data_IF_372727385382
#
_entry.id   IF_372727385382
#
_cell.length_a   1.000
_cell.length_b   1.000
_cell.length_c   1.000
_cell.angle_alpha   90.00
_cell.angle_beta   90.00
_cell.angle_gamma   90.00
#
_symmetry.space_group_name_H-M   'P 1'
#
loop_
_entity.id
_entity.type
_entity.pdbx_description
1 polymer ?
#
# COMPACT_ATOMS: atom_id res chain seq x y z
N UNK A 1 2.78 -1.83 19.17
CA UNK A 1 2.52 -2.50 17.88
C UNK A 1 4.14 -2.78 17.39
N UNK A 2 4.57 -1.95 17.07
CA UNK A 2 6.03 -1.80 15.66
C UNK A 2 6.72 -2.53 16.68
N UNK A 3 7.32 -1.95 17.99
CA UNK A 3 8.14 -3.00 19.45
C UNK A 3 7.82 -4.40 19.58
N UNK A 4 6.67 -4.67 19.81
CA UNK A 4 6.11 -6.06 19.97
C UNK A 4 6.34 -7.06 18.47
N UNK A 5 6.29 -6.44 17.71
CA UNK A 5 6.26 -6.83 16.08
C UNK A 5 7.77 -7.16 16.02
N UNK A 6 8.66 -5.84 16.32
CA UNK A 6 10.24 -6.32 16.18
C UNK A 6 10.73 -7.38 16.95
N UNK A 7 10.20 -7.73 18.53
CA UNK A 7 10.56 -8.27 19.21
C UNK A 7 10.08 -9.63 18.78
N UNK A 8 8.85 -10.07 18.32
CA UNK A 8 8.41 -11.13 17.92
C UNK A 8 9.44 -11.95 16.22
N UNK A 9 9.71 -10.82 15.46
CA UNK A 9 10.08 -11.04 14.37
C UNK A 9 11.48 -11.55 14.56
N UNK A 10 12.42 -10.97 15.39
CA UNK A 10 13.79 -11.34 15.84
C UNK A 10 13.92 -12.03 16.11
N UNK A 11 13.12 -13.14 17.30
CA UNK A 11 13.37 -14.02 17.98
C UNK A 11 13.37 -15.30 17.12
N UNK A 12 12.83 -14.97 16.05
CA UNK A 12 12.48 -16.27 15.01
C UNK A 12 13.90 -16.56 14.78
N UNK A 13 14.32 -18.00 15.36
CA UNK A 13 15.55 -18.69 14.48
C UNK A 13 15.58 -18.61 13.21
N UNK A 14 15.59 -17.80 11.92
CA UNK A 14 15.36 -17.89 10.50
C UNK A 14 16.42 -16.99 9.89
N UNK A 15 16.37 -16.79 8.37
CA UNK A 15 16.77 -15.64 7.45
C UNK A 15 15.96 -14.55 8.13
N UNK A 16 14.85 -14.54 8.13
CA UNK A 16 14.03 -12.97 8.37
C UNK A 16 14.29 -12.61 10.16
N UNK A 17 14.54 -13.47 11.18
CA UNK A 17 14.62 -12.97 12.32
C UNK A 17 16.21 -12.29 12.07
N UNK A 18 16.98 -12.86 11.29
CA UNK A 18 18.29 -11.87 11.47
C UNK A 18 18.29 -10.59 10.75
N UNK A 19 17.28 -10.82 9.55
CA UNK A 19 17.53 -9.44 8.81
C UNK A 19 16.49 -8.55 9.85
N UNK A 20 15.80 -9.02 10.77
CA UNK A 20 15.00 -8.17 11.24
C UNK A 20 16.14 -7.56 12.33
N UNK A 21 16.76 -8.33 13.05
CA UNK A 21 17.53 -7.44 13.99
C UNK A 21 18.78 -6.88 13.46
N UNK A 22 19.39 -7.25 12.36
CA UNK A 22 20.57 -6.66 11.92
C UNK A 22 20.00 -5.12 10.81
N UNK A 23 18.69 -5.16 10.46
CA UNK A 23 18.27 -3.86 9.79
C UNK A 23 17.45 -2.61 11.23
N UNK A 24 16.97 -3.34 12.81
CA UNK A 24 16.91 -3.10 13.78
C UNK A 24 15.31 -2.15 13.51
N UNK A 25 14.44 -2.13 14.44
CA UNK A 25 12.85 -1.08 14.21
C UNK A 25 12.99 -0.47 12.98
N UNK A 26 12.19 -0.46 12.57
CA UNK A 26 11.17 -0.10 11.82
C UNK A 26 9.77 0.56 11.63
N UNK A 27 8.92 1.83 11.36
CA UNK A 27 8.23 1.97 12.26
C UNK A 27 7.25 2.96 11.02
N UNK A 28 6.10 2.60 10.61
CA UNK A 28 5.37 3.42 10.15
C UNK A 28 4.24 4.34 10.49
N UNK A 29 4.31 5.80 9.66
CA UNK A 29 3.60 6.43 10.28
C UNK A 29 1.92 6.01 9.35
N UNK A 30 1.11 5.92 9.83
CA UNK A 30 -0.36 6.01 9.24
C UNK A 30 -0.57 6.92 8.76
N UNK A 31 -1.92 7.42 7.91
CA UNK A 31 -2.24 8.53 7.23
C UNK A 31 -3.90 8.58 7.52
N UNK A 32 -3.56 9.49 8.03
CA UNK A 32 -5.34 10.20 8.77
C UNK A 32 -6.61 10.74 7.39
N UNK A 33 -5.23 10.80 6.03
CA UNK A 33 -6.70 11.13 5.10
C UNK A 33 -6.30 10.14 4.36
N UNK A 34 -7.58 9.30 4.46
CA UNK A 34 -7.51 8.42 3.86
C UNK A 34 -7.71 8.43 2.46
N UNK A 35 -8.73 9.30 2.12
CA UNK A 35 -8.86 9.68 0.58
C UNK A 35 -7.70 10.05 -0.17
N UNK A 36 -7.11 10.92 0.22
CA UNK A 36 -5.81 11.57 -0.13
C UNK A 36 -4.85 10.73 -0.48
N UNK A 37 -4.62 9.14 0.94
CA UNK A 37 -3.53 8.04 0.27
C UNK A 37 -4.05 7.73 -0.89
N UNK A 38 -5.64 7.52 -1.09
CA UNK A 38 -5.59 6.68 -2.19
C UNK A 38 -5.79 7.33 -3.96
N UNK A 39 -6.02 8.45 -3.82
CA UNK A 39 -5.81 9.55 -4.78
C UNK A 39 -4.10 9.43 -5.07
N UNK A 40 -3.41 9.79 -4.21
CA UNK A 40 -2.11 9.14 -4.69
C UNK A 40 -1.54 7.94 -5.27
N UNK A 41 -1.72 6.98 -4.51
CA UNK A 41 -1.80 5.56 -4.50
C UNK A 41 -2.38 5.91 -6.55
N UNK A 42 -3.63 5.85 -6.79
CA UNK A 42 -4.08 6.34 -8.06
C UNK A 42 -2.94 6.96 -9.16
N UNK A 43 -2.28 7.77 -8.42
CA UNK A 43 -1.50 8.87 -9.40
C UNK A 43 -0.32 8.47 -9.79
N UNK A 44 0.46 7.64 -8.60
CA UNK A 44 1.62 7.50 -8.70
C UNK A 44 1.79 5.70 -9.41
N UNK A 45 0.81 5.28 -9.72
CA UNK A 45 0.39 3.61 -10.28
C UNK A 45 1.28 3.87 -11.81
N UNK A 46 2.24 2.91 -12.24
CA UNK A 46 3.34 2.62 -13.04
C UNK A 46 4.18 4.19 -13.73
N UNK A 47 4.27 4.93 -12.29
CA UNK A 47 5.49 5.96 -12.64
C UNK A 47 6.23 6.07 -11.68
N UNK A 48 7.46 6.61 -12.04
CA UNK A 48 8.64 6.70 -10.80
C UNK A 48 8.14 7.53 -9.92
N UNK A 49 8.94 7.40 -8.70
CA UNK A 49 8.94 8.40 -7.69
C UNK A 49 8.68 10.00 -7.79
N UNK A 50 9.50 10.43 -9.29
CA UNK A 50 9.46 11.78 -9.28
C UNK A 50 8.81 11.84 -10.05
N UNK A 51 8.26 11.24 -11.18
CA UNK A 51 7.03 11.96 -12.05
C UNK A 51 5.73 11.65 -10.97
N UNK A 52 5.45 10.75 -10.06
CA UNK A 52 4.78 10.42 -9.29
C UNK A 52 4.52 11.75 -8.30
N UNK A 53 5.31 12.62 -7.90
CA UNK A 53 5.29 13.30 -7.16
C UNK A 53 5.13 14.75 -7.87
N UNK A 54 5.99 15.07 -8.79
CA UNK A 54 5.59 16.22 -10.08
C UNK A 54 3.93 15.64 -9.96
N UNK A 55 3.31 14.72 -10.61
CA UNK A 55 1.97 14.93 -10.73
C UNK A 55 0.88 15.11 -9.96
N UNK A 56 1.39 14.80 -8.70
CA UNK A 56 0.62 14.95 -7.51
C UNK A 56 0.95 15.99 -6.81
N UNK A 57 1.71 16.65 -6.90
CA UNK A 57 2.03 17.64 -6.86
C UNK A 57 1.28 19.12 -7.38
N UNK A 58 1.24 18.80 -8.87
CA UNK A 58 0.21 19.66 -9.62
C UNK A 58 -1.23 19.19 -9.27
N UNK A 59 -1.55 17.95 -9.02
CA UNK A 59 -3.54 17.90 -8.69
C UNK A 59 -3.38 18.52 -7.08
N UNK A 60 -2.45 18.41 -6.06
CA UNK A 60 -2.81 18.90 -4.80
C UNK A 60 -2.71 20.91 -4.91
N UNK A 61 -2.38 21.47 -6.10
CA UNK A 61 -2.35 22.85 -6.18
C UNK A 61 -3.71 22.97 -7.16
N UNK A 62 -3.90 22.12 -8.07
CA UNK A 62 -5.37 22.58 -8.48
C UNK A 62 -6.63 22.66 -7.53
N UNK A 63 -6.15 21.66 -6.79
CA UNK A 63 -7.33 21.41 -6.01
C UNK A 63 -7.71 22.49 -5.00
N UNK A 64 -6.41 23.28 -4.41
CA UNK A 64 -6.06 24.10 -3.60
C UNK A 64 -5.14 23.93 -2.44
N UNK A 65 -4.65 22.68 -2.60
CA UNK A 65 -3.93 21.85 -1.00
C UNK A 65 -4.01 21.50 -0.41
N UNK A 66 -5.19 21.00 -0.63
CA UNK A 66 -6.28 20.07 0.45
C UNK A 66 -6.79 18.81 -1.05
N UNK A 67 -6.34 17.56 -0.45
CA UNK A 67 -6.82 16.56 -1.42
C UNK A 67 -8.63 15.83 -0.67
N UNK A 68 -9.45 16.40 -0.77
CA UNK A 68 -10.68 15.71 -0.38
C UNK A 68 -11.80 15.48 -1.49
N UNK A 69 -12.59 14.94 -1.20
CA UNK A 69 -13.69 14.72 -1.94
C UNK A 69 -14.49 15.59 -2.65
N UNK A 70 -14.61 16.76 -1.75
CA UNK A 70 -15.20 18.08 -2.18
C UNK A 70 -14.38 18.57 -2.94
N UNK A 71 -12.84 18.78 -2.86
CA UNK A 71 -12.24 19.70 -3.58
C UNK A 71 -12.16 19.14 -5.11
N UNK A 72 -11.63 17.57 -4.68
CA UNK A 72 -11.90 16.88 -6.37
C UNK A 72 -13.01 17.25 -7.36
N UNK A 73 -14.23 17.19 -6.54
CA UNK A 73 -15.54 17.24 -7.51
C UNK A 73 -15.66 18.20 -7.78
N UNK A 74 -15.31 19.56 -7.86
CA UNK A 74 -15.57 20.66 -8.21
C UNK A 74 -14.19 21.06 -9.47
N UNK A 75 -13.32 20.34 -9.48
CA UNK A 75 -12.09 20.64 -10.17
C UNK A 75 -12.80 19.90 -11.75
N UNK A 76 -12.70 20.72 -13.33
CA UNK A 76 -13.34 20.08 -14.09
C UNK A 76 -11.89 18.89 -14.51
N UNK A 77 -12.31 18.24 -15.79
CA UNK A 77 -11.55 16.91 -15.85
C UNK A 77 -10.51 17.63 -16.45
N UNK A 78 -10.62 18.27 -17.46
CA UNK A 78 -9.52 18.44 -18.34
C UNK A 78 -8.16 19.75 -17.43
N UNK A 79 -8.39 20.46 -16.51
CA UNK A 79 -7.54 20.77 -15.72
C UNK A 79 -6.86 19.43 -14.88
N UNK A 80 -7.44 18.38 -14.36
CA UNK A 80 -6.62 16.93 -13.70
C UNK A 80 -6.11 16.82 -15.25
N UNK A 81 -6.42 16.46 -16.26
CA UNK A 81 -5.63 15.82 -17.35
C UNK A 81 -4.55 17.00 -17.38
N UNK A 82 -3.99 18.70 -17.48
CA UNK A 82 -3.47 19.22 -17.71
C UNK A 82 -2.38 18.82 -15.98
N UNK A 83 -2.82 18.69 -15.45
CA UNK A 83 -2.13 18.17 -14.13
C UNK A 83 -1.20 16.86 -14.56
N UNK A 84 -1.20 16.19 -15.68
CA UNK A 84 -1.03 14.54 -15.82
C UNK A 84 -1.70 14.16 -15.55
N UNK A 85 -2.85 13.38 -15.57
CA UNK A 85 -3.51 12.31 -14.92
C UNK A 85 -3.82 11.56 -16.58
N UNK A 86 -3.36 10.24 -17.09
CA UNK A 86 -4.19 9.39 -18.11
C UNK A 86 -5.50 9.99 -17.70
N UNK A 87 -6.00 9.28 -18.95
CA UNK A 87 -7.62 9.01 -18.86
C UNK A 87 -8.21 8.15 -18.01
N UNK A 88 -7.14 6.55 -17.97
CA UNK A 88 -7.16 5.71 -16.89
C UNK A 88 -7.64 6.33 -15.64
N UNK A 89 -6.53 7.41 -15.29
CA UNK A 89 -6.21 7.52 -13.85
C UNK A 89 -7.39 8.53 -13.47
N UNK A 90 -7.65 9.82 -14.56
CA UNK A 90 -8.75 10.40 -13.95
C UNK A 90 -10.44 10.01 -13.91
N UNK A 91 -10.14 8.68 -14.32
CA UNK A 91 -11.59 7.54 -14.15
C UNK A 91 -11.36 7.43 -13.08
N UNK A 92 -10.73 6.56 -12.79
CA UNK A 92 -10.67 6.20 -11.54
C UNK A 92 -10.23 7.15 -10.13
N UNK A 93 -9.75 8.37 -10.14
CA UNK A 93 -10.01 9.30 -9.19
C UNK A 93 -12.00 9.75 -8.93
N UNK A 94 -12.00 10.49 -10.55
CA UNK A 94 -13.19 10.04 -10.60
C UNK A 94 -14.55 9.14 -9.66
N UNK A 95 -14.49 7.73 -9.89
CA UNK A 95 -14.87 6.55 -9.57
C UNK A 95 -15.14 6.55 -7.80
N UNK A 96 -13.62 6.70 -7.55
CA UNK A 96 -12.88 6.98 -6.39
C UNK A 96 -14.32 8.31 -5.08
N UNK A 97 -14.18 9.14 -6.06
CA UNK A 97 -15.04 10.29 -5.44
C UNK A 97 -16.60 9.25 -5.64
N UNK A 98 -16.86 9.16 -6.62
CA UNK A 98 -18.25 8.72 -6.83
C UNK A 98 -19.11 7.68 -5.37
N UNK A 99 -17.59 6.71 -5.67
CA UNK A 99 -17.89 5.55 -4.48
C UNK A 99 -17.93 6.19 -2.90
N UNK A 100 -17.34 7.02 -2.91
CA UNK A 100 -17.10 7.72 -1.45
C UNK A 100 -18.12 8.73 -1.20
N UNK A 101 -18.70 9.16 -1.86
CA UNK A 101 -19.85 10.58 -2.07
C UNK A 101 -21.36 9.57 -1.62
N UNK A 102 -21.32 8.84 -2.79
CA UNK A 102 -22.62 8.49 -3.64
C UNK A 102 -23.27 6.65 -3.17
N UNK A 103 -21.90 5.71 -2.93
CA UNK A 103 -22.31 4.78 -3.03
C UNK A 103 -21.42 4.04 -1.68
N UNK A 104 -21.17 4.58 -0.86
CA UNK A 104 -21.55 3.91 0.61
C UNK A 104 -20.04 3.65 0.97
N UNK A 105 -18.95 3.74 0.25
CA UNK A 105 -17.38 3.82 0.79
C UNK A 105 -17.29 4.85 2.03
N UNK A 106 -17.14 4.26 3.16
CA UNK A 106 -16.87 5.68 4.04
C UNK A 106 -15.72 5.70 4.79
N UNK A 107 -14.74 6.14 4.02
CA UNK A 107 -13.19 5.91 4.49
C UNK A 107 -12.95 6.38 5.70
N UNK A 108 -13.92 7.33 6.36
CA UNK A 108 -13.48 7.64 7.76
C UNK A 108 -13.81 6.80 8.86
N UNK A 109 -14.58 5.08 8.44
CA UNK A 109 -14.45 4.30 9.35
C UNK A 109 -14.00 3.14 8.78
N UNK A 110 -13.35 2.88 7.28
CA UNK A 110 -12.52 2.14 7.03
C UNK A 110 -12.01 1.10 7.88
N UNK A 111 -11.93 1.62 8.91
CA UNK A 111 -10.52 0.98 10.18
C UNK A 111 -11.70 0.08 10.74
N UNK A 112 -12.83 0.43 10.98
CA UNK A 112 -13.81 -0.91 11.57
C UNK A 112 -13.63 -2.19 11.30
N UNK A 113 -13.74 -2.27 9.93
CA UNK A 113 -13.96 -3.48 8.94
C UNK A 113 -12.70 -3.94 8.76
N UNK A 114 -12.52 -5.45 8.73
CA UNK A 114 -11.52 -6.36 8.63
C UNK A 114 -10.92 -6.25 7.13
N UNK A 115 -9.74 -6.88 7.42
CA UNK A 115 -8.92 -6.32 6.26
C UNK A 115 -9.37 -6.81 5.04
N UNK A 116 -10.20 -8.10 5.11
CA UNK A 116 -10.66 -8.79 3.78
C UNK A 116 -12.34 -8.07 3.18
N UNK A 117 -12.83 -7.00 4.28
CA UNK A 117 -14.05 -6.57 4.33
C UNK A 117 -13.37 -5.06 2.93
N UNK A 118 -11.64 -4.57 3.59
CA UNK A 118 -11.06 -3.45 3.15
C UNK A 118 -10.81 -3.78 1.89
N UNK A 119 -10.18 -4.37 1.37
CA UNK A 119 -9.89 -5.12 0.24
C UNK A 119 -11.45 -5.17 -0.50
N UNK A 120 -11.88 -6.20 -0.55
CA UNK A 120 -13.64 -6.35 -1.06
C UNK A 120 -14.06 -4.84 -1.65
N UNK A 121 -13.91 -3.95 -0.73
CA UNK A 121 -14.51 -2.38 -0.75
C UNK A 121 -13.60 -1.65 -2.05
N UNK A 122 -12.40 -1.87 -1.48
CA UNK A 122 -11.56 -0.86 -2.30
C UNK A 122 -11.44 -1.76 -3.91
N UNK A 123 -11.57 -2.73 -4.55
CA UNK A 123 -11.34 -3.44 -5.41
C UNK A 123 -13.01 -2.74 -6.14
N UNK A 124 -13.73 -2.59 -5.62
CA UNK A 124 -14.83 -2.35 -6.21
C UNK A 124 -14.39 -0.91 -7.34
N UNK A 125 -13.48 0.08 -6.53
CA UNK A 125 -12.77 1.49 -6.96
C UNK A 125 -12.04 1.04 -8.48
N UNK A 126 -12.62 1.63 -9.59
CA UNK A 126 -12.01 1.45 -10.86
C UNK A 126 -10.32 1.65 -11.10
N UNK A 127 -9.68 0.72 -11.07
CA UNK A 127 -8.02 0.64 -11.15
C UNK A 127 -7.73 0.26 -10.08
N UNK A 128 -8.36 0.30 -8.69
CA UNK A 128 -7.60 -0.10 -7.52
C UNK A 128 -7.48 -1.74 -7.39
N UNK A 129 -6.58 -2.33 -8.03
CA UNK A 129 -6.30 -3.82 -7.39
C UNK A 129 -6.33 -4.17 -5.72
N UNK A 130 -6.23 -5.52 -5.67
CA UNK A 130 -5.93 -6.01 -4.67
C UNK A 130 -4.26 -5.52 -3.82
N UNK A 131 -3.14 -5.70 -4.74
CA UNK A 131 -1.99 -5.01 -4.56
C UNK A 131 -2.18 -3.77 -3.73
N UNK A 132 -2.95 -2.97 -4.82
CA UNK A 132 -2.96 -1.27 -4.35
C UNK A 132 -3.83 -1.28 -2.88
N UNK A 133 -5.07 -2.14 -2.50
CA UNK A 133 -6.20 -1.92 -1.38
C UNK A 133 -4.63 -2.78 -0.26
N UNK A 134 -3.71 -3.49 -0.53
CA UNK A 134 -2.64 -4.12 0.70
C UNK A 134 -2.13 -3.12 1.03
N UNK A 135 -1.47 -2.62 -0.61
CA UNK A 135 -0.88 -1.22 0.23
C UNK A 135 -1.70 0.00 1.16
N UNK A 136 -2.62 0.33 1.00
CA UNK A 136 -3.22 1.04 1.77
C UNK A 136 -3.43 0.49 3.05
N UNK A 137 -3.92 -0.96 3.28
CA UNK A 137 -3.42 -1.42 4.44
C UNK A 137 -2.38 -0.94 5.19
N UNK A 138 -1.29 -1.64 5.04
CA UNK A 138 -0.01 -1.57 5.25
C UNK A 138 0.26 0.07 5.43
N UNK A 139 0.03 1.13 4.56
CA UNK A 139 0.67 2.44 4.70
C UNK A 139 -0.15 3.46 5.24
N UNK A 140 -1.58 3.30 5.34
CA UNK A 140 -2.26 4.55 4.78
C UNK A 140 -2.95 3.76 6.76
N UNK A 141 -3.21 2.35 6.98
CA UNK A 141 -4.17 1.83 8.25
C UNK A 141 -3.16 0.75 9.14
N UNK A 142 -2.24 1.10 8.64
CA UNK A 142 -1.25 0.49 9.39
C UNK A 142 -1.55 -0.81 10.13
N UNK A 143 -2.16 -1.42 9.35
CA UNK A 143 -2.26 -2.99 9.67
C UNK A 143 -1.26 -3.80 9.82
N UNK A 144 -1.27 -4.77 11.09
CA UNK A 144 0.70 -5.18 11.76
C UNK A 144 0.33 -6.49 10.79
N UNK A 145 -0.67 -7.00 10.09
CA UNK A 145 -0.43 -8.85 9.17
C UNK A 145 -1.08 -8.80 7.90
N UNK A 146 -0.35 -7.95 7.05
CA UNK A 146 -0.70 -8.17 6.26
C UNK A 146 0.23 -8.77 4.62
N UNK A 147 0.43 -9.40 4.70
CA UNK A 147 1.09 -10.09 3.34
C UNK A 147 1.15 -10.07 1.88
N UNK A 148 1.55 -9.03 1.42
CA UNK A 148 1.48 -8.88 0.27
C UNK A 148 2.18 -9.82 -1.16
N UNK A 149 1.49 -11.01 -1.07
CA UNK A 149 2.51 -12.02 -2.00
C UNK A 149 2.77 -11.82 -3.48
N UNK A 150 1.47 -11.07 -3.51
CA UNK A 150 1.75 -10.75 -5.27
C UNK A 150 2.67 -9.68 -5.31
N UNK A 151 2.93 -9.51 -4.86
CA UNK A 151 4.47 -7.81 -4.31
C UNK A 151 5.69 -8.71 -4.78
N UNK A 152 6.09 -7.97 -6.15
CA UNK A 152 7.27 -8.53 -6.74
C UNK A 152 8.61 -7.87 -5.94
N UNK A 153 8.75 -7.03 -5.39
CA UNK A 153 9.90 -6.58 -4.06
C UNK A 153 9.68 -8.02 -3.06
N UNK A 154 8.41 -8.02 -2.74
CA UNK A 154 8.26 -9.68 -1.78
C UNK A 154 8.71 -10.57 -2.09
N UNK A 155 8.39 -10.93 -3.54
CA UNK A 155 8.80 -12.07 -4.37
C UNK A 155 10.21 -12.25 -4.10
N UNK A 156 10.62 -11.00 -5.10
CA UNK A 156 12.30 -10.64 -4.69
C UNK A 156 13.18 -10.82 -3.55
N UNK A 157 12.75 -9.98 -2.88
CA UNK A 157 13.35 -10.00 -1.21
C UNK A 157 13.05 -11.77 -0.77
N UNK A 158 12.16 -12.23 -0.60
CA UNK A 158 11.95 -13.46 0.04
C UNK A 158 13.22 -14.61 -1.19
N UNK A 159 13.11 -14.47 -2.73
CA UNK A 159 14.00 -15.13 -3.04
C UNK A 159 15.68 -14.85 -2.82
N UNK A 160 15.76 -13.55 -2.83
CA UNK A 160 17.15 -13.42 -1.87
C UNK A 160 17.66 -13.85 -0.53
N UNK A 161 16.42 -13.80 0.37
CA UNK A 161 16.43 -13.95 1.72
C UNK A 161 16.66 -15.49 2.23
N UNK A 162 15.94 -16.42 1.24
CA UNK A 162 16.33 -17.56 1.30
C UNK A 162 16.95 -18.59 0.28
N UNK A 163 17.89 -17.30 -0.54
CA UNK A 163 18.70 -17.99 -1.28
C UNK A 163 17.94 -19.20 -2.73
N UNK A 164 16.86 -18.83 -3.10
CA UNK A 164 15.73 -19.69 -3.79
C UNK A 164 16.71 -18.72 -5.20
N UNK A 165 16.95 -20.18 -6.27
CA UNK A 165 17.58 -20.13 -6.99
C UNK A 165 16.50 -19.57 -8.51
N UNK A 166 14.62 -19.28 -7.86
CA UNK A 166 13.91 -18.33 -8.56
C UNK A 166 13.16 -17.84 -7.91
N UNK A 167 12.80 -16.65 -8.59
CA UNK A 167 11.47 -16.24 -8.30
C UNK A 167 10.68 -16.44 -7.85
N UNK A 168 9.82 -17.04 -5.82
CA UNK A 168 8.75 -17.61 -5.90
C UNK A 168 7.20 -17.59 -6.32
N UNK A 169 6.22 -17.75 -6.47
CA UNK A 169 5.02 -17.57 -6.73
C UNK A 169 4.03 -17.20 -5.63
N UNK A 170 3.05 -16.75 -5.65
CA UNK A 170 2.55 -15.79 -4.37
C UNK A 170 1.74 -17.11 -3.69
N UNK A 171 2.00 -18.26 -3.74
CA UNK A 171 1.74 -19.10 -3.21
C UNK A 171 2.44 -20.09 -2.38
N UNK A 172 3.97 -19.99 -3.20
CA UNK A 172 5.32 -20.06 -2.19
C UNK A 172 5.45 -19.11 -1.32
N UNK A 173 5.54 -17.84 -1.41
CA UNK A 173 5.92 -16.66 -0.41
C UNK A 173 4.62 -16.61 0.86
N UNK A 174 3.37 -17.14 0.58
CA UNK A 174 2.44 -17.49 1.37
C UNK A 174 3.26 -18.96 1.92
N UNK A 175 3.60 -19.75 1.67
CA UNK A 175 3.93 -20.74 2.60
C UNK A 175 5.48 -20.32 3.43
N UNK A 176 6.24 -19.98 3.11
CA UNK A 176 7.43 -19.47 3.19
C UNK A 176 6.83 -19.13 4.92
N UNK A 177 5.81 -17.55 4.70
CA UNK A 177 5.71 -16.93 5.73
C UNK A 177 4.68 -17.63 6.60
N UNK A 178 3.94 -18.69 6.16
CA UNK A 178 3.24 -19.41 7.28
C UNK A 178 4.23 -20.47 8.05
N UNK A 179 5.38 -21.68 6.97
CA UNK A 179 6.52 -21.87 7.77
C UNK A 179 7.58 -21.15 8.65
N UNK A 180 7.81 -19.98 8.30
CA UNK A 180 8.29 -19.07 8.71
C UNK A 180 7.85 -18.27 10.30
N UNK A 181 6.55 -18.38 10.14
CA UNK A 181 5.82 -17.99 11.60
C UNK A 181 5.61 -16.21 11.13
N UNK A 182 5.45 -15.67 10.48
CA UNK A 182 6.12 -14.48 10.47
C UNK A 182 4.17 -13.65 10.48
N UNK A 183 3.32 -14.68 10.84
CA UNK A 183 2.04 -14.01 11.04
C UNK A 183 1.96 -13.91 13.15
N UNK A 184 1.33 -13.21 13.50
CA UNK A 184 0.38 -11.65 13.32
C UNK A 184 1.29 -10.46 12.40
N UNK A 185 2.33 -10.86 12.21
CA UNK A 185 3.46 -9.38 12.17
C UNK A 185 4.04 -9.36 10.24
N UNK A 186 3.07 -10.04 9.57
CA UNK A 186 3.78 -10.12 8.20
C UNK A 186 3.92 -8.95 7.25
N UNK A 187 3.45 -8.24 7.83
CA UNK A 187 3.17 -5.75 7.08
C UNK A 187 4.82 -6.32 8.18
N UNK A 188 5.45 -6.00 9.08
CA UNK A 188 6.84 -6.15 9.67
C UNK A 188 7.86 -6.74 8.64
N UNK A 189 7.57 -8.02 8.20
CA UNK A 189 8.35 -9.02 7.54
C UNK A 189 8.14 -8.16 6.51
N UNK A 190 7.19 -7.61 5.96
CA UNK A 190 7.41 -6.80 4.49
C UNK A 190 7.81 -5.89 4.33
N UNK A 191 8.18 -5.07 5.25
CA UNK A 191 9.07 -3.95 5.27
C UNK A 191 10.70 -4.09 5.79
N UNK A 192 10.88 -4.91 6.04
CA UNK A 192 11.99 -5.55 5.94
C UNK A 192 12.56 -5.89 4.81
N UNK A 193 11.69 -7.17 3.99
CA UNK A 193 12.37 -7.26 2.85
C UNK A 193 12.22 -6.23 1.98
N UNK A 194 11.27 -5.21 1.52
CA UNK A 194 11.39 -4.12 0.44
C UNK A 194 13.11 -3.91 1.15
N UNK A 195 13.12 -3.24 2.51
CA UNK A 195 14.35 -2.57 2.75
C UNK A 195 15.74 -3.20 2.61
N UNK A 196 15.73 -4.63 2.38
CA UNK A 196 16.80 -5.26 1.98
C UNK A 196 16.82 -5.09 0.62
N UNK A 197 16.15 -4.75 -0.23
CA UNK A 197 16.38 -4.92 -1.82
C UNK A 197 17.10 -3.18 -2.11
N UNK A 198 17.08 -2.43 -1.16
CA UNK A 198 17.35 -0.89 -1.36
C UNK A 198 18.58 -0.78 -0.90
N UNK A 199 19.54 -1.47 -0.70
CA UNK A 199 20.65 -1.48 0.04
C UNK A 199 21.58 -1.87 -0.92
#
# INVERSE_FOLDING_TARGET
MWTDAHEYLSDLSSPLGSLVTDQGLLELEGSTNHFAHLVRAIVGQQLSTTAAATIGGRVLEAVGGTLSVSTISVVQDETLRRCGLSTAKLRSVRDLVQKVRDDGLDLEKIDQFSDEEIVNRLVEVRGIGVWTAQMFLIFALNRPDVLATGDLGIQNGVARLFELGTRPSPLEVSSVAKDGRWHPYATVACLHLWRSLSS
#
